data_IF_867165525697
#
_entry.id   IF_867165525697
#
_cell.length_a   1.000
_cell.length_b   1.000
_cell.length_c   1.000
_cell.angle_alpha   90.00
_cell.angle_beta   90.00
_cell.angle_gamma   90.00
#
_symmetry.space_group_name_H-M   'P 1'
#
loop_
_entity.id
_entity.type
_entity.pdbx_description
1 polymer ?
#
# COMPACT_ATOMS: atom_id res chain seq x y z
N UNK A 1 10.24 -5.09 -33.94
CA UNK A 1 10.98 -6.18 -33.36
C UNK A 1 12.47 -6.75 -33.13
N UNK A 2 12.72 -6.46 -31.98
CA UNK A 2 14.04 -6.51 -32.16
C UNK A 2 14.53 -7.69 -31.72
N UNK A 3 15.89 -8.73 -32.67
CA UNK A 3 16.52 -9.51 -32.76
C UNK A 3 17.48 -9.56 -31.58
N UNK A 4 16.86 -10.33 -30.54
CA UNK A 4 17.99 -10.57 -29.55
C UNK A 4 19.28 -11.76 -29.86
N UNK A 5 20.17 -11.44 -29.44
CA UNK A 5 21.43 -12.13 -29.21
C UNK A 5 21.14 -13.13 -28.36
N UNK A 6 20.94 -14.59 -28.64
CA UNK A 6 21.00 -15.38 -27.67
C UNK A 6 22.40 -15.46 -26.83
N UNK A 7 21.80 -15.36 -25.73
CA UNK A 7 22.50 -14.97 -24.03
C UNK A 7 22.18 -13.79 -23.41
N UNK A 8 21.55 -12.96 -23.84
CA UNK A 8 21.03 -12.00 -23.09
C UNK A 8 20.25 -12.10 -21.89
N UNK A 9 19.90 -11.83 -20.56
CA UNK A 9 19.12 -11.55 -19.50
C UNK A 9 18.09 -10.19 -20.38
N UNK A 10 17.03 -10.92 -20.02
CA UNK A 10 15.73 -9.64 -20.05
C UNK A 10 16.20 -8.73 -19.10
N UNK A 11 16.52 -7.13 -19.83
CA UNK A 11 16.50 -6.22 -18.52
C UNK A 11 15.03 -5.47 -17.57
N UNK A 12 15.07 -5.82 -16.61
CA UNK A 12 13.87 -5.20 -16.55
C UNK A 12 13.76 -4.09 -15.22
N UNK A 13 13.15 -2.75 -16.01
CA UNK A 13 13.20 -1.00 -15.38
C UNK A 13 12.39 -1.32 -14.69
N UNK A 14 12.65 -0.60 -12.97
CA UNK A 14 11.33 -0.77 -11.68
C UNK A 14 11.51 0.91 -11.82
N UNK A 15 10.31 1.55 -11.71
CA UNK A 15 10.19 3.13 -11.96
C UNK A 15 9.19 3.34 -10.35
N UNK A 16 9.43 4.10 -9.59
CA UNK A 16 9.16 4.42 -8.97
C UNK A 16 8.89 6.18 -8.13
N UNK A 17 8.53 7.18 -7.59
CA UNK A 17 8.68 7.82 -7.07
C UNK A 17 8.01 8.46 -5.50
N UNK A 18 7.16 7.65 -5.47
CA UNK A 18 6.68 7.77 -3.65
C UNK A 18 7.45 6.56 -2.47
N UNK A 19 6.76 7.06 -1.10
CA UNK A 19 7.07 5.86 -0.59
C UNK A 19 6.04 4.75 -0.70
N UNK A 20 4.48 5.21 -0.50
CA UNK A 20 3.95 3.83 -1.06
C UNK A 20 4.38 3.12 -1.93
N UNK A 21 4.52 3.33 -3.78
CA UNK A 21 5.06 2.41 -4.46
C UNK A 21 6.35 1.85 -4.06
N UNK A 22 7.49 2.80 -3.20
CA UNK A 22 8.56 1.83 -3.46
C UNK A 22 8.36 0.43 -2.07
N UNK A 23 7.61 1.06 -0.98
CA UNK A 23 6.80 -0.04 -0.18
C UNK A 23 6.31 -1.88 -0.90
N UNK A 24 5.42 -1.28 -1.77
CA UNK A 24 4.90 -2.37 -3.06
C UNK A 24 5.97 -2.72 -3.34
N UNK A 25 7.31 -2.09 -4.57
CA UNK A 25 7.70 -2.56 -5.36
C UNK A 25 8.90 -3.28 -4.92
N UNK A 26 9.71 -3.00 -3.35
CA UNK A 26 10.70 -3.33 -2.99
C UNK A 26 10.37 -4.81 -2.78
N UNK A 27 9.80 -5.88 -2.39
CA UNK A 27 9.84 -7.16 -2.30
C UNK A 27 9.96 -7.63 -3.90
N UNK A 28 9.04 -6.80 -4.90
CA UNK A 28 9.75 -7.53 -6.56
C UNK A 28 11.38 -7.11 -6.78
N UNK A 29 11.67 -5.95 -6.86
CA UNK A 29 12.87 -5.41 -7.21
C UNK A 29 13.76 -6.63 -6.45
N UNK A 30 13.69 -6.37 -4.98
CA UNK A 30 14.82 -7.92 -4.71
C UNK A 30 14.88 -9.24 -5.00
N UNK A 31 13.47 -9.76 -5.26
CA UNK A 31 13.02 -10.76 -6.26
C UNK A 31 13.84 -10.81 -7.42
N UNK A 32 13.40 -9.73 -8.11
CA UNK A 32 14.41 -9.38 -9.75
C UNK A 32 15.68 -9.37 -9.30
N UNK A 33 16.63 -8.75 -8.68
CA UNK A 33 17.86 -8.63 -8.42
C UNK A 33 18.33 -10.27 -8.00
N UNK A 34 17.60 -10.89 -7.41
CA UNK A 34 17.90 -12.35 -7.07
C UNK A 34 17.81 -13.64 -8.16
N UNK A 35 16.78 -13.38 -8.94
CA UNK A 35 16.42 -14.11 -10.08
C UNK A 35 17.85 -13.90 -11.02
N UNK A 36 18.48 -14.93 -11.36
CA UNK A 36 19.90 -14.84 -12.24
C UNK A 36 19.35 -14.82 -14.08
N UNK A 37 18.07 -15.42 -14.34
CA UNK A 37 17.33 -14.92 -15.35
C UNK A 37 17.42 -13.37 -15.87
N UNK A 38 17.41 -12.04 -14.86
CA UNK A 38 16.96 -10.76 -15.25
C UNK A 38 18.65 -10.32 -14.90
N UNK A 39 18.00 -8.88 -16.07
CA UNK A 39 19.20 -7.80 -15.31
C UNK A 39 18.56 -6.67 -14.79
N UNK A 40 18.32 -5.84 -13.71
CA UNK A 40 17.36 -5.00 -13.44
C UNK A 40 17.65 -3.41 -13.39
N UNK A 41 17.10 -2.28 -13.51
CA UNK A 41 17.24 -0.99 -13.56
C UNK A 41 16.52 -0.40 -12.62
N UNK A 42 16.86 -0.06 -11.46
CA UNK A 42 16.21 0.99 -10.72
C UNK A 42 16.03 2.22 -11.00
N UNK A 43 14.64 3.19 -11.16
CA UNK A 43 14.85 4.47 -11.25
C UNK A 43 13.91 5.41 -10.32
N UNK A 44 14.45 6.10 -9.55
CA UNK A 44 13.45 6.99 -8.40
C UNK A 44 13.23 8.50 -9.28
N UNK A 45 12.29 8.52 -9.24
CA UNK A 45 11.69 10.08 -9.39
C UNK A 45 11.83 11.10 -8.52
N UNK A 46 12.14 10.62 -7.41
CA UNK A 46 12.73 11.40 -6.26
C UNK A 46 11.31 12.53 -5.82
N UNK A 47 10.18 11.77 -5.65
CA UNK A 47 8.86 12.81 -4.98
C UNK A 47 8.97 12.42 -3.80
N UNK A 48 9.21 12.34 -2.98
CA UNK A 48 9.76 12.04 -1.74
C UNK A 48 10.70 11.98 -1.17
N UNK A 49 11.64 12.74 -1.14
CA UNK A 49 13.14 12.44 -1.21
C UNK A 49 13.72 11.82 0.09
N UNK A 50 13.35 12.48 1.44
CA UNK A 50 13.70 12.04 2.72
C UNK A 50 13.08 10.43 3.02
N UNK A 51 12.44 10.75 3.32
CA UNK A 51 10.91 9.74 3.73
C UNK A 51 11.57 7.91 1.98
N UNK A 52 11.64 8.48 1.07
CA UNK A 52 12.21 7.28 0.63
C UNK A 52 13.41 6.80 0.62
N UNK A 53 14.29 7.73 0.60
CA UNK A 53 15.89 7.35 1.04
C UNK A 53 15.76 6.49 2.45
N UNK A 54 15.57 7.22 3.61
CA UNK A 54 15.06 6.06 4.73
C UNK A 54 14.30 5.02 4.54
N UNK A 55 13.44 4.41 3.73
CA UNK A 55 12.97 3.55 3.51
C UNK A 55 13.54 2.73 2.65
N UNK A 56 14.20 2.83 1.40
CA UNK A 56 15.29 2.47 0.64
C UNK A 56 16.53 1.90 1.27
N UNK A 57 17.22 2.48 1.97
CA UNK A 57 18.34 2.34 3.39
C UNK A 57 17.67 0.91 4.11
N UNK A 58 16.30 0.88 4.61
CA UNK A 58 15.96 -0.24 5.19
C UNK A 58 15.87 -1.48 4.69
N UNK A 59 15.68 -0.98 3.48
CA UNK A 59 15.59 -2.81 2.58
C UNK A 59 16.77 -2.92 1.52
N UNK A 60 17.57 -2.12 1.70
CA UNK A 60 18.92 -1.73 1.13
C UNK A 60 18.43 -2.09 -0.39
N UNK A 61 17.66 -1.23 -0.79
CA UNK A 61 17.63 -0.52 -2.37
C UNK A 61 18.87 0.10 -2.80
N UNK A 62 18.80 0.47 -3.79
CA UNK A 62 19.92 1.12 -4.32
C UNK A 62 19.34 2.06 -5.54
N UNK A 63 18.86 2.81 -6.06
CA UNK A 63 17.98 3.17 -7.07
C UNK A 63 19.81 3.65 -8.30
N UNK A 64 19.57 2.92 -9.19
CA UNK A 64 20.63 3.33 -10.19
C UNK A 64 20.56 4.58 -10.69
N UNK A 65 19.15 4.93 -10.80
CA UNK A 65 18.96 6.76 -11.50
C UNK A 65 17.85 7.68 -10.11
N UNK A 66 17.97 8.58 -9.49
CA UNK A 66 17.21 9.56 -8.86
C UNK A 66 17.51 10.58 -9.66
N UNK A 67 16.24 11.43 -10.43
CA UNK A 67 16.35 11.95 -11.61
C UNK A 67 15.70 13.48 -10.60
N UNK A 68 15.51 13.27 -8.98
CA UNK A 68 14.88 14.33 -8.22
C UNK A 68 13.90 15.84 -8.75
N UNK A 69 12.60 15.25 -8.95
CA UNK A 69 11.98 15.90 -9.76
C UNK A 69 10.98 16.53 -8.73
N UNK A 70 10.96 16.21 -7.19
CA UNK A 70 9.90 16.95 -6.46
C UNK A 70 10.54 18.52 -6.51
N UNK A 71 9.52 19.27 -6.58
CA UNK A 71 9.33 21.04 -6.32
C UNK A 71 8.30 21.57 -5.69
N UNK A 72 8.32 22.13 -4.72
CA UNK A 72 6.86 22.64 -4.26
C UNK A 72 6.05 23.28 -4.75
N UNK A 73 4.91 22.71 -4.78
CA UNK A 73 3.91 23.95 -5.69
C UNK A 73 3.70 23.46 -7.36
N UNK A 74 4.62 22.29 -7.81
CA UNK A 74 4.48 22.06 -9.04
C UNK A 74 3.31 21.47 -9.60
N UNK A 75 2.40 21.76 -10.95
CA UNK A 75 1.14 21.25 -10.87
C UNK A 75 1.38 19.93 -11.51
N UNK A 76 1.01 18.58 -11.69
CA UNK A 76 0.61 17.97 -12.35
C UNK A 76 1.20 17.39 -13.79
N UNK A 77 0.62 18.69 -14.50
CA UNK A 77 1.05 18.50 -15.47
C UNK A 77 2.85 18.32 -16.01
N UNK A 78 3.83 19.37 -15.06
CA UNK A 78 4.64 19.90 -14.75
C UNK A 78 5.56 18.79 -14.50
N UNK A 79 4.90 17.74 -13.21
CA UNK A 79 5.67 16.56 -12.65
C UNK A 79 5.80 15.39 -13.68
N UNK A 80 4.68 15.46 -14.78
CA UNK A 80 4.67 14.69 -15.87
C UNK A 80 5.47 14.40 -16.87
N UNK A 81 5.48 15.74 -17.37
CA UNK A 81 6.83 16.05 -19.03
C UNK A 81 8.08 16.17 -18.13
N UNK A 82 8.00 16.72 -16.81
CA UNK A 82 9.76 16.25 -16.34
C UNK A 82 10.04 14.88 -16.38
N UNK A 83 9.20 14.06 -15.81
CA UNK A 83 9.05 12.51 -15.63
C UNK A 83 9.61 11.60 -17.20
N UNK A 84 8.43 12.00 -17.68
CA UNK A 84 8.70 11.48 -19.33
C UNK A 84 10.17 12.00 -20.00
N UNK A 85 10.50 13.03 -19.76
CA UNK A 85 11.62 13.55 -20.05
C UNK A 85 12.92 13.17 -19.68
N UNK A 86 12.85 13.27 -17.81
CA UNK A 86 14.03 12.30 -17.64
C UNK A 86 13.95 11.24 -17.63
N UNK A 87 12.77 10.64 -17.55
CA UNK A 87 13.26 8.95 -18.51
C UNK A 87 13.46 8.52 -19.29
N UNK A 88 13.21 9.58 -20.64
CA UNK A 88 13.75 8.87 -21.81
C UNK A 88 14.88 8.81 -22.22
N UNK A 89 15.94 9.44 -21.60
CA UNK A 89 17.65 9.51 -21.81
C UNK A 89 18.10 8.23 -21.33
N UNK A 90 17.52 7.98 -20.05
CA UNK A 90 18.25 6.42 -19.40
C UNK A 90 17.46 4.99 -20.04
N UNK A 91 15.72 5.15 -20.64
CA UNK A 91 15.35 4.57 -21.39
C UNK A 91 16.16 4.23 -22.81
N UNK A 92 16.28 4.89 -23.16
CA UNK A 92 17.04 4.92 -24.42
C UNK A 92 18.90 4.33 -24.03
N UNK A 93 19.51 4.48 -22.82
CA UNK A 93 20.81 4.31 -22.56
C UNK A 93 20.96 2.76 -22.18
N UNK A 94 19.87 2.67 -20.97
CA UNK A 94 19.76 1.02 -20.42
C UNK A 94 19.07 -0.05 -21.51
N UNK A 95 18.08 0.71 -22.45
CA UNK A 95 17.48 -0.18 -23.40
C UNK A 95 16.97 -1.41 -22.70
N UNK A 96 15.91 -1.02 -21.76
CA UNK A 96 15.13 -2.28 -21.05
C UNK A 96 14.13 -2.78 -21.67
N UNK A 97 13.89 -4.22 -21.76
CA UNK A 97 12.93 -4.66 -22.19
C UNK A 97 11.65 -5.28 -21.99
N UNK A 98 11.94 -4.73 -20.50
CA UNK A 98 10.66 -4.59 -19.29
C UNK A 98 10.46 -3.16 -19.09
N UNK A 99 9.46 -2.08 -18.67
CA UNK A 99 9.24 -1.33 -17.88
C UNK A 99 8.60 -1.78 -16.64
N UNK A 100 8.25 -1.39 -15.53
CA UNK A 100 7.68 -1.57 -14.36
C UNK A 100 7.48 -0.52 -13.76
N UNK A 101 5.65 -0.34 -13.20
CA UNK A 101 5.31 0.44 -12.34
C UNK A 101 4.49 0.00 -11.35
N UNK A 102 4.13 1.07 -10.13
CA UNK A 102 3.25 0.45 -9.70
C UNK A 102 1.82 1.58 -9.16
N UNK A 103 0.71 0.90 -9.10
CA UNK A 103 -0.14 1.98 -8.61
C UNK A 103 -0.81 3.24 -9.47
N UNK A 104 -0.84 3.93 -9.13
CA UNK A 104 -1.71 5.37 -10.46
C UNK A 104 -1.51 6.53 -9.81
N UNK A 105 -0.23 6.95 -9.46
CA UNK A 105 0.49 7.95 -9.47
C UNK A 105 1.28 8.75 -11.11
N UNK A 106 1.37 9.78 -10.52
CA UNK A 106 1.90 10.55 -11.79
C UNK A 106 2.99 9.98 -12.47
N UNK A 107 3.37 9.57 -11.79
CA UNK A 107 5.26 9.03 -11.93
C UNK A 107 5.03 7.58 -13.02
N UNK A 108 3.81 6.66 -12.15
CA UNK A 108 3.80 5.33 -12.55
C UNK A 108 3.04 5.73 -14.07
N UNK A 109 2.20 6.87 -14.26
CA UNK A 109 1.81 7.44 -15.79
C UNK A 109 3.16 7.12 -16.64
N UNK A 110 3.55 8.28 -16.06
CA UNK A 110 4.84 8.66 -17.14
C UNK A 110 5.90 7.55 -17.64
N UNK A 111 6.02 6.67 -16.51
CA UNK A 111 6.97 5.80 -17.10
C UNK A 111 5.96 4.33 -17.69
N UNK A 112 4.89 4.72 -17.50
CA UNK A 112 4.15 3.49 -18.97
C UNK A 112 4.14 4.21 -20.22
N UNK A 113 3.76 5.83 -20.17
CA UNK A 113 3.94 6.27 -21.23
C UNK A 113 4.92 6.24 -21.82
N UNK A 114 6.03 6.54 -21.60
CA UNK A 114 7.60 6.53 -21.91
C UNK A 114 8.18 5.32 -22.06
N UNK A 115 8.10 4.32 -21.45
CA UNK A 115 8.39 3.10 -22.34
C UNK A 115 7.20 2.84 -23.44
N UNK A 116 5.45 3.26 -23.53
CA UNK A 116 5.29 2.33 -24.49
C UNK A 116 5.82 3.47 -25.48
N UNK A 117 5.74 4.51 -25.72
CA UNK A 117 6.47 6.09 -27.17
C UNK A 117 7.99 4.96 -27.52
N UNK A 118 8.31 4.29 -26.61
CA UNK A 118 9.70 3.56 -26.98
C UNK A 118 9.25 1.96 -27.35
N UNK A 119 8.26 1.28 -27.95
CA UNK A 119 7.98 0.07 -27.62
C UNK A 119 8.25 -0.68 -27.01
N UNK A 120 8.55 -0.16 -26.06
CA UNK A 120 8.99 -1.05 -24.34
C UNK A 120 7.93 -2.23 -23.69
N UNK A 121 7.86 -3.32 -23.50
CA UNK A 121 6.84 -3.68 -22.92
C UNK A 121 6.30 -2.87 -21.47
N UNK A 122 5.29 -3.08 -21.20
CA UNK A 122 5.01 -2.41 -20.07
C UNK A 122 4.11 -3.26 -18.76
N UNK A 123 4.62 -3.50 -17.92
CA UNK A 123 3.86 -4.00 -16.97
C UNK A 123 3.40 -3.03 -15.58
N UNK A 124 1.92 -3.72 -15.00
CA UNK A 124 1.47 -2.46 -13.90
C UNK A 124 1.37 -3.18 -12.78
N UNK A 125 1.94 -3.05 -12.00
CA UNK A 125 1.31 -3.66 -10.77
C UNK A 125 0.74 -2.93 -9.78
N UNK A 126 -0.52 -3.63 -9.18
CA UNK A 126 -1.54 -3.57 -8.33
C UNK A 126 -2.69 -2.57 -10.03
N UNK A 127 -2.84 -3.44 -10.80
CA UNK A 127 -3.62 -2.91 -11.94
C UNK A 127 -5.31 -3.53 -11.43
N UNK A 128 -6.15 -2.72 -12.53
CA UNK A 128 -7.26 -2.85 -12.02
C UNK A 128 -8.40 -2.76 -10.88
N UNK A 129 -7.82 -1.69 -10.06
CA UNK A 129 -8.70 -0.94 -9.13
C UNK A 129 -9.40 -0.47 -9.55
N UNK A 130 -10.83 0.04 -8.99
CA UNK A 130 -11.89 0.78 -9.52
C UNK A 130 -12.84 1.94 -9.17
N UNK A 131 -13.28 2.61 -9.14
CA UNK A 131 -13.76 3.65 -8.47
C UNK A 131 -15.32 3.92 -9.38
N UNK A 132 -14.83 3.91 -10.62
CA UNK A 132 -15.89 4.20 -11.77
C UNK A 132 -15.93 5.71 -11.58
N UNK A 133 -15.46 7.03 -10.79
CA UNK A 133 -15.57 8.26 -11.32
C UNK A 133 -14.08 8.87 -11.23
N UNK A 134 -13.83 9.12 -12.49
CA UNK A 134 -12.83 9.96 -12.69
C UNK A 134 -12.21 11.27 -11.70
N UNK A 135 -13.73 11.57 -10.89
CA UNK A 135 -13.39 13.17 -9.86
C UNK A 135 -12.22 12.48 -8.90
N UNK A 136 -12.53 10.92 -8.46
CA UNK A 136 -12.32 10.82 -7.18
C UNK A 136 -12.22 8.83 -6.98
N UNK A 137 -11.11 9.03 -6.94
CA UNK A 137 -9.81 9.58 -6.58
C UNK A 137 -9.29 10.53 -7.50
N UNK A 138 -8.95 11.65 -7.56
CA UNK A 138 -8.41 12.51 -8.68
C UNK A 138 -6.93 12.76 -8.81
N UNK A 139 -5.50 12.52 -9.33
CA UNK A 139 -5.93 12.06 -10.40
C UNK A 139 -6.00 10.68 -10.66
N UNK A 140 -6.01 9.52 -9.45
CA UNK A 140 -5.38 8.24 -9.53
C UNK A 140 -6.29 7.25 -10.46
N UNK A 141 -7.98 7.53 -10.39
CA UNK A 141 -8.68 7.21 -11.08
C UNK A 141 -8.08 7.11 -12.62
N UNK A 142 -8.15 8.02 -12.86
CA UNK A 142 -7.05 8.49 -14.36
C UNK A 142 -6.40 7.85 -14.87
N UNK A 143 -5.12 7.83 -14.06
CA UNK A 143 -4.22 7.68 -14.26
C UNK A 143 -3.96 5.98 -14.38
N UNK A 144 -4.62 4.96 -13.41
CA UNK A 144 -4.78 3.92 -13.59
C UNK A 144 -5.37 3.13 -14.95
N UNK A 145 -6.61 3.67 -15.25
CA UNK A 145 -7.14 3.54 -16.32
C UNK A 145 -6.13 3.92 -17.89
N UNK A 146 -5.47 4.56 -17.85
CA UNK A 146 -4.22 4.51 -18.87
C UNK A 146 -3.48 4.08 -19.09
N UNK A 147 -3.06 3.91 -17.62
CA UNK A 147 -1.48 2.71 -17.26
C UNK A 147 -1.96 1.32 -17.86
N UNK A 148 -3.47 1.03 -17.38
CA UNK A 148 -3.83 -0.35 -17.89
C UNK A 148 -3.94 -0.82 -19.39
N UNK A 149 -4.42 0.55 -20.09
CA UNK A 149 -4.78 0.36 -21.53
C UNK A 149 -3.41 0.19 -22.74
N UNK A 150 -2.36 1.08 -21.82
CA UNK A 150 -1.16 0.78 -22.58
C UNK A 150 -0.16 -0.74 -22.05
N UNK A 151 -0.69 -0.86 -20.80
CA UNK A 151 0.43 -2.51 -20.30
C UNK A 151 -0.09 -3.41 -20.81
N UNK A 152 1.32 -4.02 -20.93
CA UNK A 152 1.43 -5.24 -21.60
C UNK A 152 0.81 -6.65 -20.57
N UNK A 153 1.40 -6.77 -19.51
CA UNK A 153 1.12 -7.99 -18.10
C UNK A 153 0.17 -6.56 -16.94
N UNK A 154 -1.19 -7.10 -16.10
CA UNK A 154 -1.56 -6.36 -15.31
C UNK A 154 -1.28 -7.47 -14.53
N UNK A 155 -0.55 -7.06 -13.19
CA UNK A 155 -0.80 -7.58 -12.11
C UNK A 155 -1.18 -7.09 -11.07
N UNK A 156 -2.49 -8.09 -11.33
CA UNK A 156 -3.90 -7.40 -9.50
C UNK A 156 -3.57 -8.17 -8.56
N UNK A 157 -3.75 -7.13 -7.61
CA UNK A 157 -4.20 -7.89 -6.41
C UNK A 157 -4.84 -9.07 -5.66
N UNK A 158 -6.37 -8.96 -6.55
CA UNK A 158 -7.37 -9.44 -6.06
C UNK A 158 -8.18 -10.10 -7.58
N UNK A 159 -9.14 -11.09 -7.35
CA UNK A 159 -10.15 -11.36 -8.50
C UNK A 159 -11.03 -10.45 -8.68
N UNK A 160 -11.54 -9.30 -8.14
CA UNK A 160 -12.40 -8.49 -8.61
C UNK A 160 -11.70 -7.29 -9.53
N UNK A 161 -10.73 -6.98 -8.97
CA UNK A 161 -9.78 -6.08 -10.07
C UNK A 161 -9.52 -6.90 -11.12
N UNK A 162 -9.10 -8.04 -11.41
CA UNK A 162 -8.96 -8.95 -12.70
C UNK A 162 -10.14 -9.04 -12.81
N UNK A 163 -11.39 -9.26 -12.40
CA UNK A 163 -13.32 -8.78 -12.66
C UNK A 163 -13.47 -7.38 -13.65
N UNK A 164 -12.48 -6.07 -13.10
CA UNK A 164 -12.70 -5.33 -13.77
C UNK A 164 -12.17 -4.95 -14.70
N UNK A 165 -11.13 -5.38 -15.53
CA UNK A 165 -9.86 -5.45 -16.25
C UNK A 165 -10.75 -6.36 -17.77
N UNK A 166 -11.63 -7.61 -16.96
CA UNK A 166 -12.31 -8.33 -17.72
C UNK A 166 -13.24 -7.54 -18.53
N UNK A 167 -14.58 -6.51 -17.64
CA UNK A 167 -15.34 -6.12 -17.71
C UNK A 167 -14.85 -4.81 -18.70
N UNK A 168 -14.08 -4.31 -19.03
CA UNK A 168 -13.01 -3.22 -20.06
C UNK A 168 -12.58 -3.98 -21.13
N UNK A 169 -12.73 -5.06 -21.52
CA UNK A 169 -12.47 -6.10 -22.56
C UNK A 169 -11.03 -6.07 -22.49
N UNK A 170 -10.64 -6.04 -21.61
CA UNK A 170 -8.68 -6.58 -21.50
C UNK A 170 -8.76 -8.43 -21.85
N UNK A 171 -7.39 -8.40 -22.44
CA UNK A 171 -7.39 -10.23 -22.77
C UNK A 171 -7.03 -10.71 -21.17
N UNK A 172 -7.80 -11.77 -20.77
CA UNK A 172 -7.33 -12.38 -19.54
C UNK A 172 -5.60 -13.40 -19.93
N UNK A 173 -5.19 -13.32 -20.86
CA UNK A 173 -4.21 -13.74 -20.92
C UNK A 173 -2.81 -12.52 -20.76
N UNK A 174 -3.23 -11.60 -20.64
CA UNK A 174 -2.53 -10.25 -20.26
C UNK A 174 -2.49 -9.62 -18.49
N UNK A 175 -3.66 -10.65 -17.57
CA UNK A 175 -3.88 -10.95 -16.19
C UNK A 175 -3.80 -11.79 -15.41
N UNK A 176 -2.49 -11.32 -14.46
CA UNK A 176 -2.28 -12.07 -13.48
C UNK A 176 -2.46 -11.90 -12.15
N UNK A 177 -3.63 -12.89 -11.51
CA UNK A 177 -3.77 -12.07 -9.72
C UNK A 177 -2.76 -12.66 -9.10
N UNK A 178 -1.55 -11.68 -8.98
CA UNK A 178 -0.68 -12.24 -7.69
C UNK A 178 -1.24 -12.39 -6.41
N UNK A 179 -1.90 -11.11 -5.48
CA UNK A 179 -2.43 -10.87 -4.40
C UNK A 179 -1.22 -9.21 -4.24
N UNK A 180 -1.42 -8.48 -3.24
CA UNK A 180 -0.79 -7.47 -3.14
C UNK A 180 0.56 -7.75 -2.40
N UNK A 181 1.58 -6.90 -3.14
CA UNK A 181 3.10 -6.98 -2.93
C UNK A 181 3.40 -6.11 -1.53
N UNK A 182 2.63 -5.29 -1.12
CA UNK A 182 2.71 -4.85 0.13
C UNK A 182 2.80 -6.04 1.37
N UNK A 183 2.04 -6.58 1.12
CA UNK A 183 2.20 -8.29 2.22
C UNK A 183 3.19 -8.64 2.28
N UNK A 184 3.70 -8.99 1.01
CA UNK A 184 5.48 -9.50 0.91
C UNK A 184 6.02 -9.09 1.97
N UNK A 185 6.19 -7.03 1.85
CA UNK A 185 6.93 -6.26 2.50
C UNK A 185 6.20 -6.11 4.20
N UNK A 186 5.04 -6.41 4.40
CA UNK A 186 4.56 -6.07 5.78
C UNK A 186 5.28 -7.54 6.59
N UNK A 187 5.17 -9.09 5.68
CA UNK A 187 5.72 -10.23 6.52
C UNK A 187 6.74 -10.00 6.54
N UNK A 188 7.67 -9.78 5.86
CA UNK A 188 9.35 -9.73 6.02
C UNK A 188 9.61 -8.61 6.97
N UNK A 189 8.95 -7.49 6.71
CA UNK A 189 9.61 -6.05 8.08
C UNK A 189 9.39 -7.06 9.68
N UNK A 190 8.49 -7.52 9.81
CA UNK A 190 7.40 -7.90 11.02
C UNK A 190 8.48 -9.21 11.52
N UNK A 191 9.20 -9.86 10.62
CA UNK A 191 10.00 -10.50 10.80
C UNK A 191 11.34 -10.55 12.08
N UNK A 192 11.33 -9.30 11.98
CA UNK A 192 12.65 -8.56 12.56
C UNK A 192 12.04 -7.68 13.53
N UNK A 193 12.72 -8.20 15.35
CA UNK A 193 12.26 -7.30 16.48
C UNK A 193 12.35 -5.95 16.05
N UNK A 194 12.00 -4.95 16.45
CA UNK A 194 11.98 -3.41 16.59
C UNK A 194 12.07 -2.72 17.89
N UNK A 195 12.94 -2.15 18.45
CA UNK A 195 12.77 -0.94 19.83
C UNK A 195 11.87 0.22 19.03
N UNK A 196 11.17 0.20 20.25
CA UNK A 196 10.51 1.84 19.86
C UNK A 196 11.11 2.76 19.87
N UNK A 197 11.68 3.87 19.82
CA UNK A 197 11.89 5.48 20.10
C UNK A 197 11.15 5.92 21.38
N UNK A 198 9.44 6.01 21.20
CA UNK A 198 9.09 6.03 21.92
C UNK A 198 8.50 5.41 23.31
N UNK A 199 9.51 5.47 24.03
CA UNK A 199 9.58 4.34 25.69
C UNK A 199 8.09 3.87 26.42
N UNK A 200 6.87 4.75 25.97
CA UNK A 200 5.96 4.42 26.76
C UNK A 200 5.29 3.24 25.67
N UNK A 201 5.22 3.36 24.58
CA UNK A 201 5.25 2.34 23.20
C UNK A 201 5.97 1.45 23.23
N UNK A 202 7.14 1.31 23.74
CA UNK A 202 8.02 0.33 24.31
C UNK A 202 7.19 -0.80 25.71
N UNK A 203 7.03 -0.07 26.78
CA UNK A 203 6.24 -0.71 27.42
C UNK A 203 4.78 -1.35 27.54
N UNK A 204 4.26 -0.55 26.44
CA UNK A 204 2.93 -1.27 26.15
C UNK A 204 2.89 -2.55 25.87
N UNK A 205 4.07 -2.33 24.67
CA UNK A 205 4.28 -4.18 23.81
C UNK A 205 4.97 -4.94 24.61
N UNK A 206 5.83 -4.78 25.73
CA UNK A 206 6.61 -5.53 26.29
C UNK A 206 5.46 -5.76 27.49
N UNK A 207 4.78 -5.10 28.20
CA UNK A 207 3.43 -5.71 29.14
C UNK A 207 2.79 -6.21 28.40
N UNK A 208 2.64 -6.35 26.89
CA UNK A 208 1.26 -7.07 26.26
C UNK A 208 -0.05 -6.39 26.76
N UNK A 209 -0.11 -5.69 26.84
CA UNK A 209 -0.94 -4.49 26.79
C UNK A 209 -1.98 -4.58 25.62
N UNK A 210 -3.43 -4.56 25.85
CA UNK A 210 -4.19 -4.79 24.36
C UNK A 210 -3.78 -3.66 23.64
N UNK A 211 -3.57 -3.39 22.82
CA UNK A 211 -3.62 -1.97 22.12
C UNK A 211 -4.77 -1.79 21.08
N UNK A 212 -5.55 -0.52 20.92
CA UNK A 212 -6.47 -0.21 19.89
C UNK A 212 -5.48 0.75 18.86
N UNK A 213 -4.87 0.25 18.15
CA UNK A 213 -4.25 1.19 17.08
C UNK A 213 -5.68 2.19 16.49
N UNK A 214 -5.23 3.42 16.33
CA UNK A 214 -6.17 4.54 15.65
C UNK A 214 -5.03 5.32 14.70
N UNK A 215 -5.70 5.41 13.43
CA UNK A 215 -5.34 5.95 12.65
C UNK A 215 -6.10 6.76 11.56
N UNK A 216 -6.28 7.79 11.68
CA UNK A 216 -7.19 8.66 10.62
C UNK A 216 -6.52 10.09 10.21
N UNK A 217 -6.62 10.44 8.67
CA UNK A 217 -5.73 11.05 7.59
C UNK A 217 -6.36 12.04 6.59
N UNK A 218 -7.62 11.26 6.36
CA UNK A 218 -8.19 11.49 5.33
C UNK A 218 -8.24 12.92 5.15
N UNK A 219 -8.74 13.41 3.91
CA UNK A 219 -9.21 14.96 3.78
C UNK A 219 -10.88 15.06 3.98
N UNK A 220 -11.63 13.99 3.17
CA UNK A 220 -12.63 13.82 3.63
C UNK A 220 -13.55 13.73 5.08
N UNK A 221 -12.01 13.42 5.87
CA UNK A 221 -12.90 12.94 7.18
C UNK A 221 -12.64 14.62 7.95
N UNK A 222 -11.61 15.54 7.51
CA UNK A 222 -11.05 16.85 8.62
C UNK A 222 -12.48 17.34 9.36
N UNK A 223 -13.64 17.23 8.19
CA UNK A 223 -14.86 17.85 9.35
C UNK A 223 -15.21 17.10 10.92
N UNK A 224 -14.97 15.87 10.12
CA UNK A 224 -15.05 14.79 11.50
C UNK A 224 -14.50 14.04 12.49
N UNK A 225 -13.10 14.79 12.25
CA UNK A 225 -11.85 14.67 13.30
C UNK A 225 -12.83 14.60 14.94
N UNK A 226 -13.47 15.82 15.14
CA UNK A 226 -13.52 16.09 16.43
C UNK A 226 -14.44 14.70 16.85
N UNK A 227 -16.02 14.10 15.92
CA UNK A 227 -16.27 13.07 16.44
C UNK A 227 -15.61 12.31 16.81
N UNK A 228 -14.57 11.54 15.43
CA UNK A 228 -13.80 10.19 15.61
C UNK A 228 -12.91 10.66 17.43
N UNK A 229 -12.45 11.89 17.42
CA UNK A 229 -11.77 12.02 18.93
C UNK A 229 -12.50 11.84 20.09
N UNK A 230 -13.62 12.54 19.90
CA UNK A 230 -14.44 11.90 21.13
C UNK A 230 -15.20 11.34 21.18
N UNK A 231 -15.51 9.66 20.32
CA UNK A 231 -15.54 8.42 20.50
C UNK A 231 -14.33 8.03 21.01
N UNK A 232 -13.55 8.10 20.59
CA UNK A 232 -12.08 7.87 21.31
C UNK A 232 -12.04 7.80 23.15
N UNK A 233 -12.08 9.29 23.35
CA UNK A 233 -12.29 9.52 24.33
C UNK A 233 -13.45 8.44 25.77
N UNK A 234 -14.14 8.78 24.95
CA UNK A 234 -15.59 8.14 25.84
C UNK A 234 -14.84 6.43 25.66
N UNK A 235 -14.54 5.53 24.47
CA UNK A 235 -14.19 4.28 24.47
C UNK A 235 -13.07 4.08 25.53
N UNK A 236 -11.87 5.38 25.67
CA UNK A 236 -10.78 4.90 26.50
C UNK A 236 -10.83 5.18 27.89
N UNK A 237 -12.47 5.46 28.21
CA UNK A 237 -13.06 5.95 29.75
C UNK A 237 -13.85 4.24 30.12
N UNK A 238 -13.93 3.98 29.55
CA UNK A 238 -14.87 2.63 29.09
C UNK A 238 -14.29 1.47 29.55
N UNK A 239 -12.96 1.70 28.71
CA UNK A 239 -11.60 0.47 28.27
C UNK A 239 -10.86 0.87 29.02
N UNK A 240 -10.47 1.07 30.39
CA UNK A 240 -9.63 1.65 30.86
C UNK A 240 -8.55 0.35 30.58
N UNK A 241 -8.83 -1.05 30.81
CA UNK A 241 -7.84 -2.01 30.54
C UNK A 241 -7.37 -2.15 29.15
N UNK A 242 -7.18 -0.91 28.58
CA UNK A 242 -7.27 -0.74 26.66
C UNK A 242 -6.26 0.31 26.57
N UNK A 243 -5.08 0.31 26.18
CA UNK A 243 -4.32 1.31 25.52
C UNK A 243 -4.88 2.07 24.33
N UNK A 244 -5.44 3.05 23.99
CA UNK A 244 -5.22 3.45 22.46
C UNK A 244 -4.16 4.23 22.20
N UNK A 245 -3.49 3.86 20.89
CA UNK A 245 -2.34 4.52 20.50
C UNK A 245 -2.64 5.19 19.48
N UNK A 246 -2.53 6.13 19.37
CA UNK A 246 -2.90 7.42 18.42
C UNK A 246 -1.27 8.05 17.55
N UNK A 247 -0.72 6.79 16.43
CA UNK A 247 0.04 7.94 15.42
C UNK A 247 -0.49 8.34 14.75
N UNK A 248 -0.48 10.45 15.25
CA UNK A 248 -0.88 11.10 14.19
C UNK A 248 -0.48 11.75 13.51
N UNK A 249 -1.02 11.99 11.98
CA UNK A 249 -0.54 12.42 10.81
C UNK A 249 0.47 13.41 11.10
N UNK A 250 1.35 14.38 10.06
CA UNK A 250 2.04 15.40 10.01
C UNK A 250 1.18 16.99 10.05
N UNK A 251 -0.09 16.45 8.99
CA UNK A 251 -0.99 17.48 8.83
C UNK A 251 -1.84 18.05 10.04
N UNK A 252 -1.58 19.63 10.70
CA UNK A 252 -1.36 20.51 11.82
C UNK A 252 -3.70 20.51 11.36
N UNK A 253 -4.09 20.30 10.62
CA UNK A 253 -5.32 20.08 10.12
C UNK A 253 -6.31 19.04 11.61
N UNK A 254 -5.45 18.41 11.44
CA UNK A 254 -5.69 16.60 11.99
C UNK A 254 -5.60 16.78 13.40
N UNK A 255 -4.21 17.16 13.80
CA UNK A 255 -3.46 17.51 14.66
C UNK A 255 -4.22 18.30 15.90
N UNK A 256 -4.76 19.85 15.01
CA UNK A 256 -4.92 20.60 15.99
C UNK A 256 -7.02 20.52 15.98
N UNK A 257 -7.31 19.50 15.35
CA UNK A 257 -8.63 19.16 15.81
C UNK A 257 -8.64 17.39 16.71
N UNK A 258 -7.68 16.86 17.07
CA UNK A 258 -7.63 15.79 17.51
C UNK A 258 -6.96 15.78 19.18
N UNK A 259 -6.00 16.52 18.81
CA UNK A 259 -4.49 16.60 20.05
C UNK A 259 -5.21 17.04 21.38
N UNK A 260 -5.86 18.22 20.99
CA UNK A 260 -6.57 18.60 22.54
C UNK A 260 -7.78 17.87 23.05
N UNK A 261 -8.64 16.96 22.30
CA UNK A 261 -9.29 16.04 22.79
C UNK A 261 -8.82 14.28 23.49
N UNK A 262 -7.71 14.10 22.56
CA UNK A 262 -7.16 12.77 23.17
C UNK A 262 -6.32 13.12 24.34
N UNK A 263 -5.66 13.58 24.46
CA UNK A 263 -4.67 14.39 25.93
C UNK A 263 -5.50 13.96 27.15
N UNK A 264 -6.66 13.91 27.48
CA UNK A 264 -7.58 14.12 28.44
C UNK A 264 -7.30 12.56 28.79
N UNK A 265 -7.05 11.51 28.99
CA UNK A 265 -7.09 10.39 29.25
C UNK A 265 -5.58 9.78 29.59
N UNK A 266 -5.32 8.81 30.87
CA UNK A 266 -4.17 8.34 30.91
C UNK A 266 -3.95 7.35 29.87
N UNK A 267 -4.73 6.55 29.91
CA UNK A 267 -4.67 5.03 28.64
C UNK A 267 -4.46 5.28 27.00
N UNK A 268 -4.37 6.73 26.82
CA UNK A 268 -4.19 7.36 25.56
C UNK A 268 -2.99 7.62 25.11
N UNK A 269 -2.24 7.27 24.13
CA UNK A 269 -1.18 7.30 23.98
C UNK A 269 -1.10 8.31 22.52
N UNK A 270 -0.62 9.47 22.56
CA UNK A 270 -0.56 9.88 21.35
C UNK A 270 1.24 9.65 20.94
N UNK A 271 1.40 9.49 19.85
CA UNK A 271 2.67 9.93 18.53
C UNK A 271 2.72 10.50 17.76
N UNK A 272 4.05 10.93 17.19
CA UNK A 272 4.18 11.31 16.48
C UNK A 272 4.20 9.90 15.52
N UNK A 273 4.18 10.50 13.96
CA UNK A 273 4.20 9.01 12.99
C UNK A 273 5.09 8.06 13.36
N UNK A 274 4.87 7.25 13.03
CA UNK A 274 6.05 6.04 13.04
C UNK A 274 7.58 5.60 12.22
N UNK A 275 8.40 5.25 11.84
CA UNK A 275 8.96 4.90 10.94
C UNK A 275 7.93 3.43 10.37
N UNK A 276 8.08 3.18 9.12
CA UNK A 276 7.59 2.27 8.41
C UNK A 276 7.49 0.94 9.51
N UNK A 277 8.90 0.41 9.86
CA UNK A 277 8.94 -1.10 10.53
C UNK A 277 8.42 -0.66 12.47
N UNK A 278 8.87 0.28 12.47
CA UNK A 278 7.78 0.52 13.62
C UNK A 278 6.55 0.36 14.04
N UNK A 279 5.98 1.17 12.99
CA UNK A 279 4.49 1.34 12.27
C UNK A 279 3.74 -0.33 12.72
N UNK A 280 4.51 -1.19 11.14
CA UNK A 280 4.52 -2.68 11.14
C UNK A 280 3.98 -3.34 12.60
N UNK A 281 5.22 -3.04 13.21
CA UNK A 281 5.30 -3.62 14.82
C UNK A 281 4.07 -3.58 16.17
N UNK A 282 4.12 -2.08 15.78
CA UNK A 282 2.69 -1.47 16.28
C UNK A 282 1.70 -2.30 15.44
N UNK A 283 1.06 -2.38 14.18
CA UNK A 283 0.16 -3.01 14.17
C UNK A 283 -0.18 -4.52 14.13
N UNK A 284 0.99 -5.25 14.43
CA UNK A 284 1.46 -6.66 14.77
C UNK A 284 0.63 -6.71 15.92
N UNK A 285 1.48 -5.99 17.11
CA UNK A 285 1.06 -6.25 18.10
C UNK A 285 -0.33 -5.29 19.06
N UNK A 286 -1.04 -4.96 18.30
CA UNK A 286 -2.52 -4.00 18.42
C UNK A 286 -3.50 -5.48 18.26
N UNK A 287 -4.08 -5.01 19.04
CA UNK A 287 -5.82 -6.20 19.56
C UNK A 287 -6.61 -6.02 17.93
N UNK A 288 -6.83 -4.46 18.16
CA UNK A 288 -7.66 -4.31 16.91
C UNK A 288 -7.75 -2.93 16.18
N UNK A 289 -7.68 -2.45 14.83
CA UNK A 289 -7.35 -1.47 14.24
C UNK A 289 -8.32 -0.44 14.05
N UNK A 290 -8.67 1.01 14.14
CA UNK A 290 -9.33 1.96 13.92
C UNK A 290 -8.48 2.69 12.62
N UNK A 291 -9.25 2.49 11.38
CA UNK A 291 -8.33 3.23 10.08
C UNK A 291 -9.47 3.91 9.05
N UNK A 292 -9.17 4.97 8.85
CA UNK A 292 -9.42 5.43 7.34
C UNK A 292 -8.56 5.01 6.28
N UNK A 293 -7.39 4.75 6.30
CA UNK A 293 -6.43 4.23 5.34
C UNK A 293 -6.64 2.87 5.01
N UNK A 294 -6.37 2.84 3.39
CA UNK A 294 -6.89 2.25 2.31
C UNK A 294 -5.88 0.57 2.87
N UNK A 295 -4.64 1.39 2.62
CA UNK A 295 -3.46 0.44 3.10
C UNK A 295 -3.45 -0.62 4.22
N UNK A 296 -3.72 0.53 5.39
CA UNK A 296 -4.48 -0.09 6.63
C UNK A 296 -5.01 -1.55 6.80
N UNK A 297 -6.17 -1.01 6.17
CA UNK A 297 -7.48 -2.02 5.57
C UNK A 297 -6.80 -3.69 4.90
N UNK A 298 -5.88 -3.28 4.28
CA UNK A 298 -5.20 -4.55 3.70
C UNK A 298 -4.00 -5.40 4.51
N UNK A 299 -3.31 -4.44 5.30
CA UNK A 299 -2.15 -4.49 6.25
C UNK A 299 -2.59 -5.57 7.13
N UNK A 300 -3.30 -4.86 7.86
CA UNK A 300 -3.89 -5.61 9.42
C UNK A 300 -4.35 -6.72 9.43
N UNK A 301 -5.08 -7.42 8.67
CA UNK A 301 -5.87 -8.27 8.40
C UNK A 301 -4.95 -9.43 8.32
N UNK A 302 -3.59 -9.46 7.52
CA UNK A 302 -2.50 -10.07 7.92
C UNK A 302 -2.06 -10.29 9.33
N UNK A 303 -2.28 -9.66 9.86
CA UNK A 303 -1.36 -10.44 11.40
C UNK A 303 -3.15 -10.86 12.31
N UNK A 304 -4.30 -11.08 11.67
CA UNK A 304 -5.22 -11.43 12.11
C UNK A 304 -5.90 -10.23 13.03
N UNK A 305 -5.78 -8.90 12.67
CA UNK A 305 -6.60 -7.62 13.53
C UNK A 305 -7.67 -7.37 13.02
N UNK A 306 -8.59 -7.45 13.44
CA UNK A 306 -9.84 -6.86 13.25
C UNK A 306 -9.75 -5.49 12.64
N UNK A 307 -10.21 -4.98 11.47
CA UNK A 307 -10.49 -3.00 11.43
C UNK A 307 -11.64 -3.15 11.35
N UNK A 308 -11.68 -1.79 12.03
CA UNK A 308 -13.01 -0.60 11.98
C UNK A 308 -12.51 0.43 11.09
N UNK A 309 -13.06 0.42 9.85
CA UNK A 309 -13.01 1.45 8.76
C UNK A 309 -14.05 2.63 9.16
N UNK A 310 -13.33 3.61 9.70
CA UNK A 310 -13.55 4.95 10.29
C UNK A 310 -13.92 5.93 8.62
N UNK A 311 -14.58 5.31 7.77
CA UNK A 311 -15.79 6.24 6.65
C UNK A 311 -16.72 5.71 6.27
N UNK A 312 -17.69 6.12 5.71
CA UNK A 312 -19.08 5.66 5.04
C UNK A 312 -18.87 4.95 4.58
N UNK A 313 -18.07 4.49 3.52
CA UNK A 313 -17.84 3.84 2.74
C UNK A 313 -16.17 3.24 2.64
N UNK A 314 -16.04 2.05 1.90
CA UNK A 314 -14.68 1.75 1.53
C UNK A 314 -14.55 1.06 -0.02
N UNK A 315 -13.40 1.66 -0.69
CA UNK A 315 -12.78 0.65 -1.97
C UNK A 315 -12.54 -0.59 -1.74
N UNK A 316 -12.30 -1.11 -0.26
CA UNK A 316 -11.41 -2.16 -0.11
C UNK A 316 -12.98 -3.01 0.34
N UNK A 317 -14.12 -3.06 -0.50
CA UNK A 317 -15.23 -4.08 -0.47
C UNK A 317 -14.91 -5.75 0.00
N UNK A 318 -14.11 -6.10 -0.35
CA UNK A 318 -13.36 -7.28 -0.89
C UNK A 318 -12.44 -7.74 1.29
N UNK A 319 -12.19 -6.82 1.68
CA UNK A 319 -12.20 -6.82 3.54
C UNK A 319 -13.57 -7.41 4.12
N UNK A 320 -14.33 -5.98 3.88
CA UNK A 320 -16.11 -6.48 4.65
C UNK A 320 -16.61 -7.93 3.58
N UNK A 321 -16.69 -8.37 2.41
CA UNK A 321 -16.88 -9.61 2.14
C UNK A 321 -16.45 -10.78 3.05
N UNK A 322 -14.84 -10.62 2.78
CA UNK A 322 -14.08 -11.60 3.71
C UNK A 322 -14.08 -11.45 5.23
N UNK A 323 -15.06 -10.27 5.67
CA UNK A 323 -15.29 -10.33 6.80
C UNK A 323 -14.45 -10.19 8.25
N UNK A 324 -13.22 -9.55 7.64
CA UNK A 324 -11.74 -8.88 8.29
C UNK A 324 -12.27 -7.70 8.38
N UNK A 325 -12.63 -6.96 7.92
CA UNK A 325 -13.25 -5.67 8.17
C UNK A 325 -14.55 -5.12 9.02
N UNK A 326 -14.92 -4.45 9.03
CA UNK A 326 -16.51 -3.25 9.24
C UNK A 326 -16.42 -2.40 9.12
N UNK A 327 -17.35 -1.07 8.42
CA UNK A 327 -17.22 -0.30 8.52
C UNK A 327 -17.98 0.41 10.11
N UNK A 328 -17.29 1.16 10.61
CA UNK A 328 -18.11 1.93 11.69
C UNK A 328 -18.26 2.79 11.86
N UNK A 329 -18.14 3.33 10.20
CA UNK A 329 -18.75 5.03 10.09
C UNK A 329 -18.17 6.30 10.64
N UNK A 330 -18.49 7.61 10.79
CA UNK A 330 -17.53 8.78 10.96
C UNK A 330 -18.00 9.38 12.01
N UNK A 331 -19.26 9.19 12.63
CA UNK A 331 -19.96 9.85 14.05
C UNK A 331 -20.28 9.04 15.12
N UNK A 332 -20.00 9.97 16.40
CA UNK A 332 -19.25 9.30 17.34
C UNK A 332 -20.02 7.83 18.08
N UNK A 333 -21.52 8.36 18.38
CA UNK A 333 -22.13 6.57 18.33
C UNK A 333 -22.21 5.66 17.69
N UNK A 334 -21.96 5.90 16.18
CA UNK A 334 -21.94 4.71 15.23
C UNK A 334 -20.17 3.82 15.83
N UNK A 335 -19.41 4.86 15.83
CA UNK A 335 -17.83 4.28 16.15
C UNK A 335 -17.81 3.40 17.61
N UNK A 336 -18.79 4.30 18.85
CA UNK A 336 -18.54 3.75 20.19
C UNK A 336 -19.33 2.27 20.20
N UNK A 337 -20.33 2.44 19.34
CA UNK A 337 -21.18 1.11 19.14
C UNK A 337 -20.90 -0.05 18.47
N UNK A 338 -19.99 -0.17 17.27
CA UNK A 338 -18.99 -1.04 16.64
C UNK A 338 -17.95 -1.13 17.56
N UNK A 339 -16.78 -0.71 17.92
CA UNK A 339 -15.80 -0.75 19.00
C UNK A 339 -16.36 -1.20 19.95
N UNK A 340 -17.18 -1.21 21.03
CA UNK A 340 -17.80 -1.46 22.20
C UNK A 340 -18.31 -3.27 21.76
N UNK A 341 -18.89 -3.38 21.03
CA UNK A 341 -19.56 -4.36 20.20
C UNK A 341 -18.74 -5.35 20.47
N UNK A 342 -17.38 -5.23 19.37
CA UNK A 342 -16.23 -5.95 19.59
C UNK A 342 -15.01 -6.04 20.17
N UNK A 343 -15.31 -5.32 21.19
CA UNK A 343 -14.35 -5.84 22.50
C UNK A 343 -15.04 -6.28 23.86
N UNK A 344 -16.31 -5.88 23.53
CA UNK A 344 -17.43 -6.69 25.01
C UNK A 344 -17.74 -8.58 24.25
N UNK A 345 -17.46 -8.79 22.94
CA UNK A 345 -18.11 -10.12 22.70
C UNK A 345 -16.62 -10.93 21.56
N UNK A 346 -16.31 -11.67 22.76
CA UNK A 346 -15.25 -12.66 22.08
C UNK A 346 -15.32 -13.70 20.84
N UNK A 347 -16.66 -14.27 20.56
CA UNK A 347 -17.08 -15.03 19.44
C UNK A 347 -17.04 -13.73 17.95
N UNK A 348 -17.73 -12.67 18.16
CA UNK A 348 -17.37 -11.88 17.49
C UNK A 348 -15.74 -10.96 16.88
N UNK A 349 -15.02 -11.10 18.08
CA UNK A 349 -14.04 -11.13 17.98
C UNK A 349 -13.15 -11.89 17.13
N UNK A 350 -13.40 -13.15 17.53
CA UNK A 350 -12.67 -14.37 16.90
C UNK A 350 -13.06 -14.43 15.44
N UNK A 351 -14.09 -14.53 15.25
CA UNK A 351 -14.43 -14.37 13.55
C UNK A 351 -13.57 -13.58 13.00
N UNK A 352 -13.82 -12.16 13.38
CA UNK A 352 -13.16 -11.56 12.20
C UNK A 352 -11.41 -11.36 12.49
N UNK A 353 -11.13 -11.92 13.82
CA UNK A 353 -9.08 -12.33 13.84
C UNK A 353 -8.95 -13.34 13.03
N UNK A 354 -9.96 -14.31 13.24
CA UNK A 354 -9.23 -16.02 12.04
C UNK A 354 -9.91 -15.68 10.94
N UNK A 355 -10.69 -14.60 10.01
CA UNK A 355 -10.84 -14.39 9.10
C UNK A 355 -9.67 -14.32 8.18
N UNK A 356 -9.47 -14.75 6.96
CA UNK A 356 -8.84 -15.02 6.01
C UNK A 356 -8.15 -13.72 5.53
N UNK A 357 -7.20 -13.31 5.14
CA UNK A 357 -6.88 -11.66 4.21
C UNK A 357 -7.18 -12.13 2.76
N UNK A 358 -7.94 -11.16 2.28
CA UNK A 358 -8.15 -12.09 0.68
C UNK A 358 -7.10 -10.69 0.33
N UNK A 359 -6.35 -10.03 0.62
CA UNK A 359 -5.21 -9.47 -0.07
C UNK A 359 -3.73 -9.89 -0.47
N UNK A 360 -3.83 -10.95 -0.04
CA UNK A 360 -2.31 -11.52 -0.47
C UNK A 360 -1.80 -12.70 0.72
N UNK A 361 -0.73 -13.93 0.43
CA UNK A 361 -0.68 -14.59 1.18
C UNK A 361 1.31 -14.60 2.06
N UNK A 362 1.97 -13.44 1.09
CA UNK A 362 3.26 -12.83 1.42
C UNK A 362 3.80 -13.72 -0.10
N UNK A 363 3.02 -14.03 -1.25
CA UNK A 363 4.49 -14.65 -2.24
C UNK A 363 3.43 -13.70 -3.81
N UNK A 364 3.08 -12.73 -2.87
CA UNK A 364 2.76 -11.82 -4.93
C UNK A 364 4.10 -11.46 -5.36
N UNK A 365 5.09 -11.11 -4.72
CA UNK A 365 6.63 -10.73 -5.38
C UNK A 365 6.90 -12.11 -6.21
N UNK A 366 6.59 -13.02 -5.59
CA UNK A 366 7.35 -14.28 -6.43
C UNK A 366 6.80 -14.23 -7.92
N UNK A 367 5.52 -14.03 -8.14
CA UNK A 367 4.29 -14.40 -8.59
C UNK A 367 4.27 -13.84 -9.66
N UNK A 368 4.47 -12.38 -9.36
CA UNK A 368 5.14 -11.29 -9.98
C UNK A 368 6.45 -11.41 -11.60
N UNK A 369 7.26 -11.40 -10.53
CA UNK A 369 8.50 -12.27 -11.38
C UNK A 369 8.30 -12.98 -12.08
N UNK A 370 7.46 -14.48 -11.80
CA UNK A 370 7.12 -15.45 -12.90
C UNK A 370 6.58 -14.87 -13.71
N UNK A 371 5.34 -14.23 -13.29
CA UNK A 371 4.44 -13.66 -15.20
C UNK A 371 5.69 -12.53 -15.67
N UNK A 372 6.55 -12.18 -15.43
CA UNK A 372 7.25 -10.93 -16.22
C UNK A 372 8.49 -12.29 -16.31
N UNK A 373 8.79 -13.37 -16.14
CA UNK A 373 9.79 -13.98 -16.85
C UNK A 373 9.05 -14.86 -17.83
N UNK A 374 7.17 -15.21 -17.46
CA UNK A 374 6.88 -15.76 -19.09
C UNK A 374 6.41 -14.72 -19.74
N UNK A 375 5.92 -13.26 -20.07
CA UNK A 375 6.42 -12.51 -20.70
C UNK A 375 7.37 -11.86 -21.46
N UNK A 376 8.73 -12.23 -20.95
CA UNK A 376 10.06 -12.19 -21.70
C UNK A 376 10.45 -13.34 -22.21
N UNK A 377 9.60 -14.76 -22.35
CA UNK A 377 10.54 -15.53 -22.58
C UNK A 377 11.29 -16.35 -22.02
N UNK A 378 11.35 -16.72 -20.56
CA UNK A 378 12.33 -16.88 -19.81
C UNK A 378 12.12 -17.79 -18.43
N UNK A 379 10.54 -18.16 -18.62
CA UNK A 379 9.85 -18.75 -17.73
C UNK A 379 8.94 -18.91 -17.91
N UNK A 380 8.21 -19.48 -16.68
CA UNK A 380 6.55 -19.97 -16.64
C UNK A 380 6.32 -19.05 -15.72
N UNK A 381 4.71 -18.80 -15.64
CA UNK A 381 3.73 -17.78 -14.77
C UNK A 381 3.22 -19.20 -13.58
N UNK A 382 3.50 -18.32 -12.55
CA UNK A 382 3.04 -19.45 -11.31
C UNK A 382 1.37 -19.43 -11.52
N UNK A 383 0.90 -20.48 -11.11
CA UNK A 383 -0.56 -20.09 -10.34
C UNK A 383 -1.04 -18.76 -9.79
N UNK A 384 -2.51 -18.40 -10.19
CA UNK A 384 -2.95 -17.11 -9.68
C UNK A 384 -2.47 -17.44 -8.25
N UNK A 385 -2.96 -16.40 -7.28
CA UNK A 385 -3.31 -16.46 -6.26
C UNK A 385 -5.02 -16.53 -6.02
N UNK A 386 -5.25 -17.45 -5.22
CA UNK A 386 -6.54 -17.95 -4.70
C UNK A 386 -6.98 -17.77 -3.29
N UNK A 387 -7.58 -16.54 -3.21
CA UNK A 387 -8.59 -16.30 -2.19
C UNK A 387 -9.54 -17.39 -1.53
N UNK A 388 -8.66 -18.19 -0.18
CA UNK A 388 -10.31 -19.11 0.05
C UNK A 388 -10.49 -18.97 1.67
N UNK A 389 -11.88 -18.66 1.56
CA UNK A 389 -12.52 -17.49 3.14
C UNK A 389 -12.23 -18.72 3.98
#
# INVERSE_FOLDING_TARGET
MRYRLAGNKPKVMVVYGTRPEAVKLAPVILEIQQDPRFDSVVVSTGQHVQMLQLFNESFNIRPNYDLGLMRRGQSLNSLFSNAVSGLDPIIESEQPDVIMSQGDTTTALAAAIAGFHRGIKIVHLEAGLRTGDLASPFPEEGNRLLIDRVSNLMLVPTEKAKSNLLKENTDRNRIVVTGNTVIDTLLKVSESPVIFNDRRLQGLVESQTKIVLVTSHRRENLSKMREIGSAIVELAEVFSDFAFVLPLHANPAVRDAMAPLVGSADNILVTDPLPYRQFTQLLKNSYIVMTDSGGIQEEAPTFGKPVLVLRESTERSEAIDAGVARIAGTEKESIVGSVSSLLCNASEYAAMANSVSPFGDGRASIRSVAAIADLTGVGQRLPDFIFRP
#
